data_IF_030684648318
#
_entry.id   IF_030684648318
#
_cell.length_a   1.000
_cell.length_b   1.000
_cell.length_c   1.000
_cell.angle_alpha   90.00
_cell.angle_beta   90.00
_cell.angle_gamma   90.00
#
_symmetry.space_group_name_H-M   'P 1'
#
loop_
_entity.id
_entity.type
_entity.pdbx_description
1 polymer ?
2 polymer ?
#
# COMPACT_ATOMS: atom_id res chain seq x y z
N UNK A 1 9.87 -1.58 -13.60
CA UNK A 1 8.58 -2.32 -13.58
C UNK A 1 8.15 -2.58 -12.15
N UNK A 2 7.12 -1.87 -11.71
CA UNK A 2 6.59 -2.03 -10.37
C UNK A 2 5.12 -2.42 -10.45
N UNK A 3 4.84 -3.65 -10.05
CA UNK A 3 3.50 -4.20 -10.17
C UNK A 3 2.73 -4.03 -8.87
N UNK A 4 1.41 -4.10 -8.96
CA UNK A 4 0.56 -3.98 -7.79
C UNK A 4 -0.04 -5.32 -7.42
N UNK A 5 -0.08 -5.58 -6.12
CA UNK A 5 -0.64 -6.81 -5.58
C UNK A 5 -1.44 -6.46 -4.33
N UNK A 6 -2.43 -7.29 -3.99
CA UNK A 6 -3.24 -7.05 -2.80
C UNK A 6 -2.36 -6.90 -1.56
N UNK A 7 -2.61 -5.84 -0.80
CA UNK A 7 -1.83 -5.53 0.38
C UNK A 7 -2.10 -6.51 1.52
N UNK A 8 -1.37 -7.63 1.48
CA UNK A 8 -1.40 -8.65 2.53
C UNK A 8 -2.82 -9.15 2.82
N UNK A 9 -3.54 -8.47 3.70
CA UNK A 9 -4.88 -8.89 4.05
C UNK A 9 -5.95 -8.01 3.44
N UNK A 10 -5.60 -6.76 3.13
CA UNK A 10 -6.55 -5.83 2.50
C UNK A 10 -7.17 -6.49 1.27
N UNK A 11 -8.48 -6.71 1.35
CA UNK A 11 -9.21 -7.44 0.31
C UNK A 11 -9.07 -6.82 -1.08
N UNK A 12 -9.00 -5.50 -1.14
CA UNK A 12 -8.92 -4.79 -2.41
C UNK A 12 -8.06 -3.54 -2.29
N UNK A 13 -6.77 -3.74 -2.04
CA UNK A 13 -5.85 -2.63 -1.91
C UNK A 13 -4.52 -2.96 -2.57
N UNK A 14 -3.90 -1.95 -3.16
CA UNK A 14 -2.62 -2.12 -3.83
C UNK A 14 -1.64 -1.05 -3.38
N UNK A 15 -0.38 -1.42 -3.29
CA UNK A 15 0.65 -0.47 -2.90
C UNK A 15 2.00 -0.88 -3.41
N UNK A 16 2.64 -0.02 -4.18
CA UNK A 16 3.94 -0.33 -4.74
C UNK A 16 4.74 0.96 -4.88
N UNK A 17 5.99 0.96 -4.45
CA UNK A 17 6.80 2.17 -4.56
C UNK A 17 7.41 2.27 -5.95
N UNK A 18 6.73 3.04 -6.78
CA UNK A 18 7.14 3.31 -8.15
C UNK A 18 8.46 4.08 -8.18
N UNK A 19 9.57 3.35 -8.09
CA UNK A 19 10.87 3.98 -8.04
C UNK A 19 11.21 4.46 -6.64
N UNK A 20 11.47 5.75 -6.51
CA UNK A 20 11.75 6.36 -5.21
C UNK A 20 10.50 7.03 -4.66
N UNK A 21 9.47 7.10 -5.49
CA UNK A 21 8.17 7.60 -5.06
C UNK A 21 7.18 6.46 -4.99
N UNK A 22 6.14 6.67 -4.22
CA UNK A 22 5.23 5.62 -3.82
C UNK A 22 3.90 5.75 -4.56
N UNK A 23 3.34 4.64 -5.02
CA UNK A 23 2.06 4.70 -5.69
C UNK A 23 1.06 3.75 -5.05
N UNK A 24 -0.13 4.25 -4.78
CA UNK A 24 -1.17 3.50 -4.12
C UNK A 24 -2.36 3.34 -5.05
N UNK A 25 -2.96 2.17 -5.06
CA UNK A 25 -4.14 1.93 -5.87
C UNK A 25 -5.18 1.20 -5.02
N UNK A 26 -6.40 1.69 -5.04
CA UNK A 26 -7.45 1.10 -4.23
C UNK A 26 -8.59 0.63 -5.10
N UNK A 27 -9.05 -0.58 -4.86
CA UNK A 27 -10.16 -1.13 -5.60
C UNK A 27 -11.41 -1.15 -4.74
N UNK A 28 -12.51 -1.55 -5.36
CA UNK A 28 -13.78 -1.68 -4.68
C UNK A 28 -14.05 -3.16 -4.44
N UNK A 29 -15.10 -3.50 -3.70
CA UNK A 29 -15.44 -4.89 -3.45
C UNK A 29 -15.59 -5.66 -4.77
N UNK A 30 -16.08 -4.96 -5.79
CA UNK A 30 -16.27 -5.55 -7.11
C UNK A 30 -14.97 -5.54 -7.91
N UNK A 31 -13.91 -5.05 -7.28
CA UNK A 31 -12.60 -5.03 -7.90
C UNK A 31 -12.42 -3.87 -8.86
N UNK A 32 -13.29 -2.88 -8.75
CA UNK A 32 -13.18 -1.70 -9.58
C UNK A 32 -12.15 -0.73 -9.00
N UNK A 33 -11.16 -0.39 -9.81
CA UNK A 33 -10.12 0.55 -9.39
C UNK A 33 -10.71 1.93 -9.13
N UNK A 34 -10.68 2.35 -7.88
CA UNK A 34 -11.28 3.61 -7.49
C UNK A 34 -10.26 4.73 -7.45
N UNK A 35 -9.22 4.57 -6.65
CA UNK A 35 -8.29 5.66 -6.39
C UNK A 35 -6.84 5.24 -6.64
N UNK A 36 -6.08 6.15 -7.24
CA UNK A 36 -4.64 5.99 -7.36
C UNK A 36 -3.94 7.23 -6.80
N UNK A 37 -3.38 7.08 -5.61
CA UNK A 37 -2.74 8.19 -4.92
C UNK A 37 -1.24 7.97 -4.88
N UNK A 38 -0.48 9.04 -4.80
CA UNK A 38 0.97 8.94 -4.80
C UNK A 38 1.56 9.54 -3.54
N UNK A 39 2.56 8.86 -3.02
CA UNK A 39 3.27 9.24 -1.81
C UNK A 39 4.76 9.26 -2.12
N UNK A 40 5.59 9.80 -1.25
CA UNK A 40 7.04 9.68 -1.43
C UNK A 40 7.69 9.21 -0.14
N UNK A 41 8.49 8.15 -0.24
CA UNK A 41 9.12 7.57 0.93
C UNK A 41 10.30 8.40 1.40
N UNK A 42 10.77 9.28 0.52
CA UNK A 42 11.90 10.15 0.83
C UNK A 42 11.59 11.04 2.03
N UNK A 43 10.33 11.44 2.15
CA UNK A 43 9.89 12.25 3.27
C UNK A 43 9.88 11.44 4.56
N UNK A 44 9.55 10.16 4.44
CA UNK A 44 9.43 9.29 5.61
C UNK A 44 10.79 8.82 6.07
N UNK A 45 11.36 7.89 5.31
CA UNK A 45 12.67 7.39 5.65
C UNK A 45 12.86 5.92 5.35
N UNK A 46 11.99 5.06 5.87
CA UNK A 46 12.27 3.63 5.84
C UNK A 46 11.13 2.81 5.25
N UNK A 47 11.31 1.50 5.22
CA UNK A 47 10.37 0.57 4.59
C UNK A 47 9.02 0.54 5.32
N UNK A 48 8.98 0.36 6.65
CA UNK A 48 7.72 0.37 7.41
C UNK A 48 6.87 1.61 7.13
N UNK A 49 7.47 2.79 7.17
CA UNK A 49 6.75 4.02 6.84
C UNK A 49 6.16 3.95 5.44
N UNK A 50 6.84 3.25 4.55
CA UNK A 50 6.39 3.11 3.18
C UNK A 50 5.04 2.40 3.14
N UNK A 51 4.94 1.28 3.84
CA UNK A 51 3.68 0.55 3.90
C UNK A 51 2.66 1.24 4.81
N UNK A 52 3.12 1.69 5.96
CA UNK A 52 2.26 2.25 7.00
C UNK A 52 1.60 3.56 6.59
N UNK A 53 2.26 4.34 5.74
CA UNK A 53 1.69 5.60 5.29
C UNK A 53 0.61 5.35 4.25
N UNK A 54 0.82 4.31 3.45
CA UNK A 54 -0.13 3.94 2.41
C UNK A 54 -1.46 3.51 3.01
N UNK A 55 -1.39 2.65 4.01
CA UNK A 55 -2.59 2.14 4.67
C UNK A 55 -3.44 3.27 5.22
N UNK A 56 -2.79 4.32 5.70
CA UNK A 56 -3.48 5.40 6.38
C UNK A 56 -4.52 6.05 5.48
N UNK A 57 -4.12 6.42 4.28
CA UNK A 57 -5.02 7.07 3.33
C UNK A 57 -5.95 6.06 2.68
N UNK A 58 -5.37 4.95 2.25
CA UNK A 58 -6.06 3.98 1.41
C UNK A 58 -7.25 3.34 2.13
N UNK A 59 -7.14 3.13 3.44
CA UNK A 59 -8.18 2.42 4.18
C UNK A 59 -9.56 3.06 3.98
N UNK A 60 -9.60 4.39 3.95
CA UNK A 60 -10.87 5.10 3.84
C UNK A 60 -11.44 5.01 2.43
N UNK A 61 -10.66 4.46 1.51
CA UNK A 61 -11.08 4.35 0.12
C UNK A 61 -11.64 2.96 -0.14
N UNK A 62 -11.50 2.08 0.84
CA UNK A 62 -11.97 0.73 0.68
C UNK A 62 -10.92 -0.29 1.07
N UNK A 63 -9.92 0.14 1.81
CA UNK A 63 -8.90 -0.77 2.28
C UNK A 63 -9.15 -1.17 3.72
N UNK A 64 -9.60 -2.39 3.95
CA UNK A 64 -9.89 -2.81 5.31
C UNK A 64 -9.44 -4.24 5.59
N UNK A 65 -8.37 -4.36 6.39
CA UNK A 65 -7.94 -5.63 6.97
C UNK A 65 -6.65 -5.44 7.78
N UNK A 66 -5.49 -5.60 7.12
CA UNK A 66 -4.19 -5.44 7.78
C UNK A 66 -3.08 -5.71 6.77
N UNK A 67 -1.98 -4.96 6.85
CA UNK A 67 -0.84 -5.21 5.97
C UNK A 67 0.23 -6.03 6.67
N UNK A 68 0.34 -5.86 7.97
CA UNK A 68 1.32 -6.59 8.75
C UNK A 68 0.66 -7.15 9.99
N UNK A 69 0.18 -8.39 9.89
CA UNK A 69 -0.56 -9.01 10.97
C UNK A 69 0.36 -9.38 12.14
N UNK A 70 0.78 -8.37 12.87
CA UNK A 70 1.63 -8.55 14.04
C UNK A 70 1.16 -7.63 15.18
N UNK A 71 -0.01 -7.03 14.95
CA UNK A 71 -0.64 -6.12 15.90
C UNK A 71 0.26 -4.94 16.23
N UNK A 72 0.43 -4.05 15.27
CA UNK A 72 1.23 -2.85 15.48
C UNK A 72 0.47 -1.85 16.36
N UNK A 73 0.80 -1.83 17.64
CA UNK A 73 0.13 -0.96 18.59
C UNK A 73 1.15 -0.14 19.37
N UNK B 1 11.04 0.96 -4.71
CA UNK B 1 11.93 0.31 -5.71
C UNK B 1 12.02 -1.21 -5.50
N UNK B 2 12.88 -1.67 -4.60
CA UNK B 2 13.05 -3.10 -4.36
C UNK B 2 12.02 -3.59 -3.35
N UNK B 3 11.43 -2.63 -2.66
CA UNK B 3 10.41 -2.89 -1.66
C UNK B 3 9.08 -3.29 -2.31
N UNK B 4 8.33 -2.30 -2.79
CA UNK B 4 7.07 -2.53 -3.50
C UNK B 4 6.06 -3.24 -2.61
N UNK B 5 5.10 -3.91 -3.22
CA UNK B 5 4.05 -4.60 -2.48
C UNK B 5 4.65 -5.66 -1.56
N UNK B 6 5.83 -6.14 -1.92
CA UNK B 6 6.52 -7.18 -1.17
C UNK B 6 6.83 -6.74 0.27
N UNK B 7 6.93 -5.44 0.50
CA UNK B 7 7.21 -4.91 1.84
C UNK B 7 5.97 -5.02 2.72
N UNK B 8 4.82 -4.82 2.11
CA UNK B 8 3.55 -4.80 2.83
C UNK B 8 3.31 -6.11 3.57
N UNK B 9 3.06 -7.16 2.81
CA UNK B 9 2.85 -8.49 3.39
C UNK B 9 4.08 -8.95 4.17
N UNK B 10 5.26 -8.49 3.73
CA UNK B 10 6.52 -8.78 4.40
C UNK B 10 6.80 -10.29 4.41
#
# INVERSE_FOLDING_TARGET
MNEFTQISGYVNAFGSQRGSVLTVKVENDEGWTLVEEDFDRADYGSDPEFVAEVSSYLKRNGGIKDLTKVLTR
MKDLLNLFNQ
#
